data_IF_256755291720
#
_entry.id   IF_256755291720
#
_cell.length_a   1.000
_cell.length_b   1.000
_cell.length_c   1.000
_cell.angle_alpha   90.00
_cell.angle_beta   90.00
_cell.angle_gamma   90.00
#
_symmetry.space_group_name_H-M   'P 1'
#
loop_
_entity.id
_entity.type
_entity.pdbx_description
1 polymer ?
#
# COMPACT_ATOMS: atom_id res chain seq x y z
N UNK A 1 -22.00 9.91 5.15
CA UNK A 1 -20.11 10.63 5.39
C UNK A 1 -20.14 9.66 4.06
N UNK A 2 -19.27 11.03 3.11
CA UNK A 2 -18.96 10.28 1.90
C UNK A 2 -17.11 9.44 2.45
N UNK A 3 -17.23 8.38 2.48
CA UNK A 3 -16.14 7.70 2.30
C UNK A 3 -15.46 7.49 1.25
N UNK A 4 -13.79 7.35 1.31
CA UNK A 4 -13.06 6.92 -0.11
C UNK A 4 -13.54 5.65 0.01
N UNK A 5 -13.46 5.50 -1.37
CA UNK A 5 -13.27 3.87 -2.86
C UNK A 5 -12.08 3.34 -2.02
N UNK A 6 -10.95 3.96 -2.32
CA UNK A 6 -9.36 3.71 -2.12
C UNK A 6 -8.43 4.72 -1.24
N UNK A 7 -8.25 3.84 -0.10
CA UNK A 7 -7.14 4.41 0.57
C UNK A 7 -5.69 4.26 0.81
N UNK A 8 -4.53 4.74 0.88
CA UNK A 8 -3.41 4.90 0.73
C UNK A 8 -2.78 4.99 2.06
N UNK A 9 -1.91 4.07 2.67
CA UNK A 9 -1.03 4.79 3.73
C UNK A 9 0.40 3.84 3.81
N UNK A 10 1.25 5.49 4.13
CA UNK A 10 2.59 5.34 4.54
C UNK A 10 2.85 4.78 5.64
N UNK A 11 2.62 3.98 6.40
CA UNK A 11 3.02 3.60 7.60
C UNK A 11 4.36 4.04 8.76
N UNK A 12 4.06 5.30 8.69
CA UNK A 12 5.80 5.86 9.56
C UNK A 12 5.42 5.62 10.67
N UNK A 13 6.77 6.28 11.27
CA UNK A 13 7.34 6.71 12.59
C UNK A 13 7.42 5.02 13.37
N UNK A 14 7.16 3.69 13.30
CA UNK A 14 7.49 2.37 14.11
C UNK A 14 8.94 2.62 14.93
N UNK A 15 10.15 3.36 14.24
CA UNK A 15 11.50 3.57 14.77
C UNK A 15 11.33 4.20 16.10
N UNK A 16 10.45 5.51 15.73
CA UNK A 16 10.40 6.66 16.70
C UNK A 16 9.80 6.34 17.96
N UNK A 17 8.70 5.45 17.32
CA UNK A 17 7.62 4.88 18.48
C UNK A 17 8.39 4.04 19.49
N UNK A 18 9.09 3.33 18.88
CA UNK A 18 10.27 2.43 19.99
C UNK A 18 11.26 2.93 20.58
N UNK A 19 11.60 4.47 20.00
CA UNK A 19 12.92 4.68 20.38
C UNK A 19 12.35 5.57 21.71
N UNK A 20 11.49 6.36 21.50
CA UNK A 20 10.28 7.20 22.38
C UNK A 20 9.93 6.47 23.82
N UNK A 21 10.22 5.31 23.76
CA UNK A 21 9.35 3.76 24.85
C UNK A 21 11.00 3.48 25.45
N UNK A 22 12.02 3.74 25.10
CA UNK A 22 13.21 2.90 25.17
C UNK A 22 13.40 1.65 24.44
N UNK A 23 12.75 1.20 23.13
CA UNK A 23 12.46 -0.35 23.25
C UNK A 23 13.40 0.02 21.45
N UNK A 24 13.92 -1.35 21.64
CA UNK A 24 14.56 -1.44 19.93
C UNK A 24 13.47 -1.36 19.14
N UNK A 25 13.75 -0.80 17.58
CA UNK A 25 13.32 -0.20 16.40
C UNK A 25 11.89 -1.63 15.92
N UNK A 26 12.64 -2.81 16.18
CA UNK A 26 12.32 -4.23 15.93
C UNK A 26 10.78 -4.36 16.48
N UNK A 27 10.61 -3.50 17.83
CA UNK A 27 9.17 -4.25 18.58
C UNK A 27 8.53 -2.71 17.95
N UNK A 28 9.11 -1.88 17.68
CA UNK A 28 7.82 -0.58 16.76
C UNK A 28 7.37 -1.38 15.38
N UNK A 29 8.37 -2.00 14.72
CA UNK A 29 7.92 -2.73 13.83
C UNK A 29 6.77 -3.74 13.70
N UNK A 30 6.89 -4.59 14.88
CA UNK A 30 5.62 -5.79 15.35
C UNK A 30 5.07 -5.31 15.34
N UNK A 31 5.02 -3.71 16.51
CA UNK A 31 3.49 -3.21 16.93
C UNK A 31 2.89 -2.87 15.91
N UNK A 32 3.33 -2.20 14.50
CA UNK A 32 3.09 -1.49 13.37
C UNK A 32 2.02 -2.94 12.55
N UNK A 33 2.74 -4.02 12.80
CA UNK A 33 2.11 -5.41 11.84
C UNK A 33 0.64 -5.41 12.82
N UNK A 34 0.55 -5.35 13.78
CA UNK A 34 -0.61 -6.03 14.80
C UNK A 34 -1.41 -4.65 14.08
N UNK A 35 -1.14 -3.97 14.40
CA UNK A 35 -1.74 -2.04 13.46
C UNK A 35 -2.36 -2.81 12.44
N UNK A 36 -2.00 -3.00 11.18
CA UNK A 36 -2.79 -3.28 9.93
C UNK A 36 -3.52 -3.96 10.00
N UNK A 37 -3.47 -5.31 11.19
CA UNK A 37 -5.32 -6.02 10.65
C UNK A 37 -6.07 -5.47 11.58
N UNK A 38 -6.20 -4.31 12.59
CA UNK A 38 -6.92 -3.39 12.55
C UNK A 38 -7.59 -2.63 12.05
N UNK A 39 -6.28 -1.91 11.13
CA UNK A 39 -7.01 -0.88 9.95
C UNK A 39 -7.53 -1.58 8.77
N UNK A 40 -7.02 -2.49 8.34
CA UNK A 40 -8.22 -3.28 7.48
C UNK A 40 -9.45 -3.86 7.50
N UNK A 41 -9.64 -4.63 8.95
CA UNK A 41 -10.69 -4.45 9.12
C UNK A 41 -12.13 -3.43 9.06
N UNK A 42 -11.11 -2.59 10.09
CA UNK A 42 -12.02 -1.48 10.26
C UNK A 42 -12.00 -0.38 8.96
N UNK A 43 -11.38 -0.04 8.25
CA UNK A 43 -11.40 0.17 6.78
C UNK A 43 -12.72 -0.36 5.92
N UNK A 44 -12.57 -1.82 5.70
CA UNK A 44 -13.54 -2.59 5.39
C UNK A 44 -15.11 -2.43 5.81
N UNK A 45 -15.18 -2.09 7.13
CA UNK A 45 -16.07 -2.24 8.07
C UNK A 45 -17.27 -0.05 7.86
N UNK A 46 -15.98 -0.10 7.58
CA UNK A 46 -16.35 2.09 6.99
C UNK A 46 -17.02 2.22 5.31
N UNK A 47 -17.09 0.81 5.02
CA UNK A 47 -17.31 0.65 3.25
C UNK A 47 -16.02 1.33 2.52
N UNK A 48 -15.01 1.42 3.23
CA UNK A 48 -13.71 1.61 1.70
C UNK A 48 -13.61 0.28 1.22
N UNK A 49 -13.16 0.43 0.02
CA UNK A 49 -13.05 -0.99 -0.83
C UNK A 49 -11.35 -1.60 -1.44
N UNK A 50 -10.90 -0.63 -1.17
CA UNK A 50 -9.26 -0.78 -1.60
C UNK A 50 -8.43 -0.23 -0.32
N UNK A 51 -7.25 -0.80 0.17
CA UNK A 51 -6.51 -0.63 1.02
C UNK A 51 -5.18 -0.44 0.59
N UNK A 52 -4.01 0.14 0.08
CA UNK A 52 -2.81 -0.03 -0.01
C UNK A 52 -1.73 0.68 1.02
N UNK A 53 -1.37 -0.40 1.27
CA UNK A 53 -0.30 -0.11 2.62
C UNK A 53 1.31 0.21 2.11
N UNK A 54 2.07 1.04 2.56
CA UNK A 54 3.72 0.85 2.13
C UNK A 54 4.46 0.50 2.95
N UNK A 55 4.41 -1.06 2.17
CA UNK A 55 5.25 -2.21 3.51
C UNK A 55 6.78 -1.72 3.11
N UNK A 56 7.50 -1.98 2.27
CA UNK A 56 8.65 -1.48 2.18
C UNK A 56 9.23 -0.80 0.71
N UNK A 57 9.87 0.32 0.99
CA UNK A 57 10.27 0.99 -0.35
C UNK A 57 11.45 0.59 -1.14
N UNK A 58 11.75 0.58 -2.48
CA UNK A 58 12.85 0.67 -2.97
C UNK A 58 14.03 1.40 -2.27
N UNK A 59 13.79 2.37 -1.23
CA UNK A 59 14.81 2.82 -0.35
C UNK A 59 15.24 1.96 0.74
N UNK A 60 14.67 1.45 1.07
CA UNK A 60 14.77 0.64 2.60
C UNK A 60 15.54 -0.26 2.21
N UNK A 61 16.14 -0.10 0.90
CA UNK A 61 17.29 -1.63 1.00
C UNK A 61 18.93 -0.75 1.22
N UNK A 62 18.62 0.39 1.54
CA UNK A 62 20.24 0.67 2.24
C UNK A 62 19.78 1.11 4.30
N UNK A 63 18.97 -0.02 4.53
CA UNK A 63 18.53 -0.17 5.77
C UNK A 63 19.78 -1.09 6.11
N UNK A 64 19.45 -0.91 7.26
CA UNK A 64 21.04 -2.67 7.71
C UNK A 64 20.05 -4.22 7.92
N UNK A 65 21.45 -4.87 7.10
CA UNK A 65 21.01 -6.57 7.07
C UNK A 65 19.59 -6.95 8.21
N UNK A 66 20.05 -6.47 9.27
CA UNK A 66 19.26 -7.20 9.99
C UNK A 66 17.84 -6.88 10.40
N UNK A 67 17.65 -5.04 9.99
CA UNK A 67 16.15 -4.55 10.05
C UNK A 67 15.85 -5.28 8.77
N UNK A 68 16.62 -5.40 7.75
CA UNK A 68 16.00 -6.09 6.27
C UNK A 68 15.25 -7.33 7.27
N UNK A 69 15.93 -7.97 7.22
CA UNK A 69 15.66 -9.72 7.68
C UNK A 69 14.24 -9.63 8.05
N UNK A 70 14.15 -8.87 9.80
CA UNK A 70 13.45 -8.60 10.46
C UNK A 70 12.54 -8.35 9.74
N UNK A 71 11.95 -7.53 8.92
CA UNK A 71 11.00 -7.22 8.45
C UNK A 71 10.27 -8.01 7.49
N UNK A 72 11.20 -9.00 6.60
CA UNK A 72 10.85 -10.09 5.83
C UNK A 72 9.94 -10.59 6.85
N UNK A 73 10.91 -11.14 7.81
CA UNK A 73 10.58 -12.66 8.66
C UNK A 73 9.12 -11.72 9.45
N UNK A 74 9.16 -10.82 9.64
CA UNK A 74 7.35 -10.60 10.48
C UNK A 74 6.25 -10.54 9.10
N UNK A 75 6.46 -9.88 7.63
CA UNK A 75 6.08 -9.93 6.42
C UNK A 75 5.76 -11.81 6.68
N UNK A 76 6.34 -12.82 6.86
CA UNK A 76 6.34 -14.02 6.61
C UNK A 76 5.06 -14.61 7.20
N UNK A 77 5.43 -13.92 8.91
CA UNK A 77 4.17 -14.23 9.82
C UNK A 77 3.13 -13.70 9.66
N UNK A 78 2.65 -12.58 9.68
CA UNK A 78 1.44 -12.25 9.16
C UNK A 78 0.83 -12.75 8.31
N UNK A 79 1.66 -13.09 7.01
CA UNK A 79 0.51 -13.43 5.79
C UNK A 79 0.28 -15.14 6.43
N UNK A 80 1.44 -15.76 7.01
CA UNK A 80 0.76 -17.39 7.59
C UNK A 80 -0.40 -16.98 8.45
N UNK A 81 -0.34 -15.88 9.41
CA UNK A 81 -1.37 -15.87 10.27
C UNK A 81 -2.79 -15.42 10.17
N UNK A 82 -3.08 -14.63 8.90
CA UNK A 82 -3.78 -14.02 7.95
C UNK A 82 -4.63 -14.65 7.39
N UNK A 83 -3.92 -15.51 6.28
CA UNK A 83 -4.45 -16.05 5.54
C UNK A 83 -6.30 -16.54 5.34
N UNK A 84 -6.06 -16.87 6.65
CA UNK A 84 -7.58 -17.82 7.18
C UNK A 84 -8.45 -16.70 7.12
N UNK A 85 -8.23 -15.79 7.56
CA UNK A 85 -8.86 -14.82 8.09
C UNK A 85 -9.43 -13.82 7.19
N UNK A 86 -8.10 -13.32 6.45
CA UNK A 86 -8.41 -13.32 4.50
C UNK A 86 -9.40 -13.86 3.71
N UNK A 87 -9.46 -14.86 3.90
CA UNK A 87 -10.65 -16.18 3.17
C UNK A 87 -12.28 -15.94 4.22
N UNK A 88 -12.25 -15.94 5.31
CA UNK A 88 -13.48 -15.87 5.89
C UNK A 88 -13.87 -14.25 5.66
N UNK A 89 -13.11 -13.18 5.66
CA UNK A 89 -13.49 -12.06 5.47
C UNK A 89 -13.60 -11.21 4.02
N UNK A 90 -13.82 -12.18 3.16
CA UNK A 90 -13.68 -12.14 1.26
C UNK A 90 -13.16 -11.17 1.05
N UNK A 91 -11.55 -11.30 1.94
CA UNK A 91 -10.38 -9.86 1.49
C UNK A 91 -9.52 -10.47 0.38
N UNK A 92 -9.25 -10.01 -0.67
CA UNK A 92 -8.34 -10.25 -1.76
C UNK A 92 -6.74 -9.42 -1.63
N UNK A 93 -5.98 -10.59 -1.08
CA UNK A 93 -4.86 -9.80 -1.19
C UNK A 93 -4.30 -9.33 -2.48
N UNK A 94 -3.06 -8.76 -2.88
CA UNK A 94 -2.48 -8.41 -3.97
C UNK A 94 -1.05 -7.90 -3.32
N UNK A 95 -0.26 -8.09 -4.12
CA UNK A 95 0.95 -7.51 -3.76
C UNK A 95 1.76 -6.84 -4.91
N UNK A 96 1.93 -5.49 -5.11
CA UNK A 96 2.27 -4.66 -5.94
C UNK A 96 4.08 -4.05 -5.63
N UNK A 97 5.04 -4.13 -6.77
CA UNK A 97 6.24 -3.96 -6.68
C UNK A 97 7.12 -4.81 -7.22
N UNK A 98 8.41 -4.78 -7.01
CA UNK A 98 9.69 -5.52 -7.21
C UNK A 98 9.43 -6.96 -6.71
N UNK A 99 9.56 -8.00 -7.72
CA UNK A 99 9.96 -9.40 -6.68
C UNK A 99 11.77 -10.05 -7.04
N UNK A 100 12.30 -9.30 -7.89
CA UNK A 100 13.55 -9.89 -8.19
C UNK A 100 14.57 -10.20 -7.10
N UNK A 101 13.99 -8.76 -6.14
CA UNK A 101 15.67 -8.47 -4.76
C UNK A 101 14.96 -9.02 -3.62
N UNK A 102 13.44 -9.60 -3.52
CA UNK A 102 12.67 -9.98 -2.37
C UNK A 102 13.52 -12.08 -2.32
N UNK A 103 13.61 -12.20 -0.90
CA UNK A 103 13.83 -13.78 -1.13
C UNK A 103 12.42 -14.90 -1.05
N UNK A 104 13.16 -15.86 -1.94
CA UNK A 104 12.45 -16.75 -2.39
C UNK A 104 11.26 -17.38 -1.48
N UNK A 105 11.68 -16.99 -0.13
CA UNK A 105 10.66 -17.63 1.00
C UNK A 105 9.26 -16.93 1.43
N UNK A 106 9.91 -15.88 0.99
CA UNK A 106 8.94 -14.53 0.99
C UNK A 106 7.91 -14.20 -0.46
N UNK A 107 8.65 -14.32 -1.05
CA UNK A 107 7.46 -14.50 -2.20
C UNK A 107 6.84 -15.67 -2.54
N UNK A 108 7.21 -16.57 -2.46
CA UNK A 108 6.49 -17.88 -2.02
C UNK A 108 5.03 -17.63 -1.37
N UNK A 109 5.71 -17.45 -0.26
CA UNK A 109 4.40 -17.00 0.68
C UNK A 109 3.25 -15.97 0.25
N UNK A 110 4.06 -14.96 -0.37
CA UNK A 110 3.06 -13.93 -0.45
C UNK A 110 2.41 -14.39 -2.09
N UNK A 111 2.46 -14.87 -2.61
CA UNK A 111 2.23 -15.70 -4.02
C UNK A 111 1.27 -17.10 -3.51
N UNK A 112 1.39 -17.44 -2.29
CA UNK A 112 0.73 -18.64 -1.75
C UNK A 112 -0.90 -17.71 -1.48
N UNK A 113 -0.81 -16.65 -0.64
CA UNK A 113 -1.54 -16.06 0.00
C UNK A 113 -2.51 -14.95 -1.40
N UNK A 114 -1.83 -14.40 -2.42
CA UNK A 114 -2.51 -14.03 -3.69
C UNK A 114 -3.46 -15.12 -4.70
N UNK A 115 -3.10 -15.92 -4.43
CA UNK A 115 -3.80 -17.44 -4.69
C UNK A 115 -5.08 -17.96 -4.35
N UNK A 116 -4.37 -18.20 -3.02
CA UNK A 116 -5.89 -18.87 -1.83
C UNK A 116 -7.05 -17.34 -2.00
N UNK A 117 -6.15 -16.04 -1.84
CA UNK A 117 -7.46 -15.02 -2.18
C UNK A 117 -8.09 -14.45 -3.54
N UNK A 118 -7.75 -15.31 -4.54
CA UNK A 118 -7.70 -14.31 -5.78
C UNK A 118 -9.41 -14.10 -6.20
N UNK A 119 -10.17 -14.98 -5.72
CA UNK A 119 -11.89 -15.17 -5.94
C UNK A 119 -12.55 -14.08 -4.80
N UNK A 120 -11.73 -13.51 -3.81
CA UNK A 120 -12.59 -12.81 -2.82
C UNK A 120 -12.74 -11.42 -3.74
N UNK A 121 -14.18 -10.67 -3.72
CA UNK A 121 -14.46 -9.70 -4.32
C UNK A 121 -14.90 -8.24 -2.91
N UNK A 122 -14.99 -8.65 -1.89
CA UNK A 122 -15.30 -7.17 -1.21
C UNK A 122 -14.89 -6.28 -0.72
N UNK A 123 -13.45 -6.77 -0.68
CA UNK A 123 -12.31 -5.91 -0.27
C UNK A 123 -11.11 -6.16 -1.27
N UNK A 124 -10.20 -5.30 -1.30
CA UNK A 124 -8.91 -5.61 -2.07
C UNK A 124 -7.98 -5.00 -0.67
N UNK A 125 -6.90 -5.74 -0.60
CA UNK A 125 -6.24 -5.57 0.25
C UNK A 125 -4.47 -5.08 -0.15
N UNK A 126 -4.10 -3.96 -0.95
CA UNK A 126 -2.50 -4.14 -1.58
C UNK A 126 -1.36 -4.06 -0.78
N UNK A 127 -0.39 -4.88 -0.54
CA UNK A 127 0.81 -4.42 0.05
C UNK A 127 1.78 -4.41 -1.14
N UNK A 128 2.36 -2.73 -1.12
CA UNK A 128 3.84 -2.40 -1.04
C UNK A 128 4.81 -3.14 -1.25
N UNK A 129 5.22 -3.97 -2.00
CA UNK A 129 6.69 -4.11 -1.21
C UNK A 129 7.71 -4.02 -2.21
N UNK A 130 9.07 -3.84 -1.87
CA UNK A 130 10.43 -3.14 -2.96
C UNK A 130 9.60 -2.45 -3.88
N UNK A 131 8.48 -1.71 -3.41
CA UNK A 131 7.73 -0.70 -4.58
C UNK A 131 8.54 0.95 -4.41
N UNK A 132 8.40 1.48 -5.58
CA UNK A 132 8.60 2.84 -5.89
C UNK A 132 7.93 3.34 -6.51
N UNK A 133 7.45 4.61 -6.90
CA UNK A 133 6.66 5.24 -7.97
C UNK A 133 7.68 5.57 -9.59
N UNK A 134 8.63 5.87 -8.91
CA UNK A 134 9.37 6.30 -10.35
C UNK A 134 10.07 4.84 -10.75
N UNK A 135 10.40 3.10 -10.62
CA UNK A 135 10.45 2.22 -10.65
C UNK A 135 9.17 1.97 -11.23
N UNK A 136 8.09 2.20 -10.79
CA UNK A 136 6.90 1.49 -11.26
C UNK A 136 6.57 2.37 -13.12
N UNK A 137 6.52 3.47 -12.61
CA UNK A 137 6.35 3.89 -14.08
C UNK A 137 7.70 3.75 -15.13
N UNK A 138 8.49 3.60 -14.71
CA UNK A 138 9.67 2.91 -15.44
C UNK A 138 9.39 1.49 -16.03
N UNK A 139 9.05 0.70 -15.22
CA UNK A 139 8.56 -0.69 -15.83
C UNK A 139 7.80 -0.74 -16.74
N UNK A 140 6.25 0.14 -16.26
CA UNK A 140 5.15 0.24 -17.15
C UNK A 140 5.58 1.15 -18.67
N UNK A 141 6.86 1.55 -19.02
CA UNK A 141 7.30 2.42 -20.30
C UNK A 141 7.82 0.64 -20.62
N UNK A 142 9.02 0.10 -19.92
CA UNK A 142 9.51 -0.83 -20.55
C UNK A 142 8.28 -2.21 -21.13
N UNK A 143 7.28 -2.33 -20.22
CA UNK A 143 5.96 -3.13 -20.91
C UNK A 143 5.67 -2.72 -22.25
N UNK A 144 5.17 -1.15 -22.32
CA UNK A 144 4.77 -0.82 -23.30
C UNK A 144 5.71 -0.72 -24.69
N UNK A 145 6.87 -0.66 -24.25
CA UNK A 145 7.63 -0.99 -25.26
C UNK A 145 8.19 -2.40 -26.06
N UNK A 146 7.79 -3.31 -24.88
CA UNK A 146 7.81 -4.75 -25.37
C UNK A 146 7.15 -4.95 -26.04
N UNK A 147 5.57 -4.86 -25.47
CA UNK A 147 4.21 -4.94 -26.33
C UNK A 147 4.42 -4.37 -27.60
N UNK A 148 4.65 -3.08 -27.26
CA UNK A 148 5.05 -2.37 -28.78
C UNK A 148 5.40 -3.30 -29.73
N UNK A 149 7.12 -3.21 -29.88
CA UNK A 149 7.96 -4.27 -30.27
C UNK A 149 7.58 -5.60 -30.82
N UNK A 150 6.42 -6.87 -29.89
CA UNK A 150 5.81 -7.61 -30.52
C UNK A 150 4.72 -7.67 -31.11
N UNK A 151 4.21 -6.36 -31.51
CA UNK A 151 2.80 -5.65 -32.38
C UNK A 151 1.64 -6.13 -31.47
N UNK A 152 1.64 -6.12 -30.44
CA UNK A 152 0.19 -6.67 -29.36
C UNK A 152 -0.43 -4.94 -29.49
N UNK A 153 0.38 -3.93 -29.69
CA UNK A 153 -0.55 -2.58 -29.68
C UNK A 153 0.29 -2.30 -30.45
N UNK A 154 -0.02 -0.38 -30.60
CA UNK A 154 -0.28 0.45 -31.28
C UNK A 154 0.14 1.96 -30.68
N UNK A 155 1.11 2.37 -31.64
CA UNK A 155 1.54 3.71 -30.84
C UNK A 155 0.15 4.80 -30.40
N UNK A 156 -0.54 4.72 -31.40
CA UNK A 156 -1.96 5.51 -30.90
C UNK A 156 -2.77 4.73 -30.31
N UNK A 157 -2.68 4.05 -29.55
CA UNK A 157 -3.37 3.50 -28.23
C UNK A 157 -2.94 3.54 -26.68
N UNK A 158 -1.23 4.42 -27.42
CA UNK A 158 -1.01 4.92 -25.95
C UNK A 158 -1.52 6.43 -25.69
N UNK A 159 -2.66 6.40 -24.29
CA UNK A 159 -2.58 7.41 -23.67
C UNK A 159 -2.44 7.48 -22.13
N UNK A 160 -3.06 8.39 -21.43
CA UNK A 160 -2.81 8.46 -19.83
C UNK A 160 -3.65 6.85 -19.62
N UNK A 161 -4.82 6.59 -19.89
CA UNK A 161 -5.48 5.56 -19.42
C UNK A 161 -4.76 4.14 -19.48
N UNK A 162 -4.93 3.95 -20.81
CA UNK A 162 -3.74 2.82 -21.18
C UNK A 162 -2.94 2.74 -20.51
N UNK A 163 -1.53 4.02 -19.97
CA UNK A 163 -0.25 3.82 -19.50
C UNK A 163 -0.76 3.12 -18.05
N UNK A 164 -1.91 4.21 -17.75
CA UNK A 164 -2.26 3.39 -16.27
C UNK A 164 -2.21 1.88 -16.23
N UNK A 165 -3.22 1.14 -17.12
CA UNK A 165 -3.32 -0.40 -17.08
C UNK A 165 -1.58 -0.87 -17.19
N UNK A 166 -0.79 -0.53 -17.08
CA UNK A 166 0.91 -1.41 -16.97
C UNK A 166 1.31 -0.66 -15.65
N UNK A 167 0.59 0.06 -14.92
CA UNK A 167 1.42 0.36 -13.31
C UNK A 167 1.00 -0.69 -12.43
N UNK A 168 1.25 -0.52 -11.49
CA UNK A 168 1.06 -1.82 -10.59
C UNK A 168 -0.06 -2.11 -9.83
N UNK A 169 -0.53 -0.64 -9.95
CA UNK A 169 -2.16 -0.87 -9.47
C UNK A 169 -3.14 -1.06 -10.65
N UNK A 170 -2.46 -1.18 -11.82
CA UNK A 170 -3.58 -1.05 -12.95
C UNK A 170 -4.77 -1.80 -12.78
N UNK A 171 -5.72 -1.15 -13.33
CA UNK A 171 -7.21 -1.33 -13.33
C UNK A 171 -7.69 -1.35 -12.21
N UNK A 172 -6.99 -0.84 -10.69
CA UNK A 172 -7.85 -0.43 -9.81
C UNK A 172 -7.92 1.21 -9.71
N UNK A 173 -8.93 1.74 -8.86
CA UNK A 173 -9.42 3.07 -8.82
C UNK A 173 -8.27 3.22 -8.49
N UNK A 174 -7.69 4.85 -8.42
CA UNK A 174 -6.54 5.50 -7.92
C UNK A 174 -7.03 6.02 -6.32
N UNK A 175 -6.04 6.21 -5.76
CA UNK A 175 -6.36 6.33 -4.09
C UNK A 175 -7.18 8.10 -3.98
N UNK A 176 -7.99 7.60 -3.41
CA UNK A 176 -8.96 8.81 -2.79
C UNK A 176 -8.48 9.69 -1.95
N UNK A 177 -7.76 8.80 -1.06
CA UNK A 177 -6.91 9.46 0.40
C UNK A 177 -5.83 9.12 0.56
N UNK A 178 -4.60 9.50 0.51
CA UNK A 178 -3.28 9.60 1.03
C UNK A 178 -2.92 9.87 2.73
N UNK A 179 -2.98 8.18 4.00
CA UNK A 179 -2.35 8.77 5.19
C UNK A 179 -0.93 8.51 5.26
N UNK A 180 -0.12 9.60 5.87
CA UNK A 180 1.00 9.00 6.19
C UNK A 180 1.15 10.23 7.57
N UNK A 181 1.31 8.80 8.39
CA UNK A 181 1.92 8.63 10.02
C UNK A 181 2.72 9.38 10.52
N UNK A 182 2.85 10.19 11.82
CA UNK A 182 4.15 10.82 12.01
C UNK A 182 4.23 11.91 11.81
N UNK A 183 3.32 12.37 11.19
CA UNK A 183 3.44 14.35 10.74
C UNK A 183 4.39 14.69 9.78
N UNK A 184 4.87 13.84 8.84
CA UNK A 184 5.87 13.61 8.25
C UNK A 184 4.85 14.18 6.52
N UNK A 185 5.19 15.09 5.98
CA UNK A 185 4.33 15.56 4.92
C UNK A 185 5.30 15.80 3.59
N UNK A 186 5.06 14.28 3.27
CA UNK A 186 5.64 14.36 1.94
C UNK A 186 5.26 12.13 1.35
N UNK A 187 5.20 11.86 0.69
CA UNK A 187 5.10 10.89 -0.82
C UNK A 187 6.00 9.62 -0.50
N UNK A 188 7.19 10.15 -0.19
CA UNK A 188 8.42 9.61 -0.30
C UNK A 188 8.53 8.62 -1.69
N UNK A 189 8.07 8.74 -2.73
CA UNK A 189 8.46 7.90 -3.80
C UNK A 189 7.04 6.99 -3.93
N UNK A 190 5.89 6.75 -3.28
CA UNK A 190 5.01 6.29 -3.25
C UNK A 190 3.89 6.45 -4.39
N UNK A 191 3.30 5.86 -5.16
CA UNK A 191 2.04 5.58 -5.80
C UNK A 191 2.13 7.34 -6.70
N UNK A 192 3.41 7.60 -7.07
CA UNK A 192 3.60 9.19 -7.79
C UNK A 192 2.65 9.09 -8.69
N UNK A 193 1.83 8.43 -9.72
CA UNK A 193 1.18 8.38 -10.75
C UNK A 193 -0.46 8.17 -10.09
N UNK A 194 -0.82 7.48 -9.61
CA UNK A 194 -2.04 7.13 -8.97
C UNK A 194 -2.30 7.98 -7.85
N UNK A 195 -1.47 9.66 -7.22
CA UNK A 195 -1.64 10.09 -6.27
C UNK A 195 -1.83 11.75 -6.84
N UNK A 196 -1.97 11.77 -7.86
CA UNK A 196 -2.03 13.26 -8.73
C UNK A 196 -3.27 14.11 -8.70
N UNK A 197 -4.45 13.42 -8.03
CA UNK A 197 -5.68 14.17 -7.41
C UNK A 197 -6.01 13.25 -6.28
N UNK A 198 -5.20 13.00 -5.45
CA UNK A 198 -5.56 12.33 -4.12
C UNK A 198 -5.22 13.05 -3.02
N UNK A 199 -6.41 13.41 -1.63
CA UNK A 199 -6.48 14.29 -1.15
C UNK A 199 -5.18 13.72 0.57
N UNK A 200 -4.86 14.52 0.94
CA UNK A 200 -3.41 14.25 1.92
C UNK A 200 -3.62 14.60 3.05
N UNK A 201 -3.58 14.00 4.09
CA UNK A 201 -3.77 13.82 5.36
C UNK A 201 -2.29 12.97 6.30
N UNK A 202 -2.26 14.28 7.32
CA UNK A 202 -1.07 13.54 7.75
C UNK A 202 -0.61 14.51 9.15
N UNK A 203 -1.33 12.91 9.85
CA UNK A 203 -1.67 12.78 11.47
C UNK A 203 -0.16 12.92 12.16
N UNK A 204 -0.31 13.57 13.54
CA UNK A 204 1.19 13.47 14.59
C UNK A 204 1.15 12.18 14.91
N UNK A 205 0.21 11.23 15.00
CA UNK A 205 0.11 9.90 15.24
C UNK A 205 1.17 9.33 14.60
N UNK A 206 2.10 7.99 15.42
CA UNK A 206 2.79 6.98 14.62
C UNK A 206 2.24 6.24 15.12
N UNK A 207 2.83 5.36 13.73
CA UNK A 207 1.77 4.02 12.86
C UNK A 207 1.45 3.09 13.97
N UNK A 208 2.25 2.80 15.20
CA UNK A 208 1.45 1.90 16.16
C UNK A 208 0.63 2.07 16.65
N UNK A 209 0.42 3.56 17.32
CA UNK A 209 -0.73 4.26 17.85
C UNK A 209 -1.69 5.06 16.98
N UNK A 210 -1.42 4.77 15.82
CA UNK A 210 -2.91 5.24 14.68
C UNK A 210 -3.63 4.19 14.38
N UNK A 211 -5.17 3.85 15.61
CA UNK A 211 -5.82 2.83 15.86
C UNK A 211 -7.46 3.05 14.79
N UNK A 212 -8.49 2.39 14.87
CA UNK A 212 -9.22 2.23 14.28
C UNK A 212 -10.10 4.07 14.48
N UNK A 213 -10.32 4.96 15.35
CA UNK A 213 -10.42 6.51 15.90
C UNK A 213 -9.61 7.13 14.72
N UNK A 214 -8.49 7.08 14.90
CA UNK A 214 -7.42 7.67 14.25
C UNK A 214 -7.98 8.01 12.49
N UNK A 215 -8.27 6.46 12.09
CA UNK A 215 -8.80 6.63 10.76
C UNK A 215 -10.07 6.36 10.76
N UNK A 216 -11.24 6.46 11.39
CA UNK A 216 -12.12 7.06 11.34
C UNK A 216 -12.33 8.54 11.49
N UNK A 217 -11.75 9.77 12.37
CA UNK A 217 -10.65 10.76 11.76
C UNK A 217 -10.79 11.28 10.74
N UNK A 218 -9.28 10.47 10.28
CA UNK A 218 -8.97 10.96 9.34
C UNK A 218 -10.29 10.63 7.38
N UNK A 219 -10.95 9.61 7.80
CA UNK A 219 -12.20 9.71 6.90
C UNK A 219 -12.98 10.69 6.84
N UNK A 220 -13.32 11.00 8.14
CA UNK A 220 -14.30 12.17 8.60
C UNK A 220 -13.43 14.19 7.50
N UNK A 221 -12.50 14.21 8.45
CA UNK A 221 -11.58 14.88 7.60
C UNK A 221 -11.76 14.81 6.35
N UNK A 222 -11.48 13.86 5.12
CA UNK A 222 -12.03 13.42 3.88
C UNK A 222 -13.44 13.51 3.35
N UNK A 223 -14.21 13.44 4.34
CA UNK A 223 -15.52 14.14 3.94
C UNK A 223 -16.23 15.23 4.00
N UNK A 224 -15.10 15.92 5.28
CA UNK A 224 -15.29 17.43 4.55
C UNK A 224 -14.84 18.48 3.53
N UNK A 225 -13.93 17.47 2.81
CA UNK A 225 -13.51 18.10 1.77
C UNK A 225 -14.16 18.57 0.36
N UNK A 226 -14.12 19.44 0.03
CA UNK A 226 -15.01 19.79 -1.83
C UNK A 226 -13.93 19.31 -2.97
N UNK A 227 -13.87 18.23 -3.24
CA UNK A 227 -13.10 17.82 -4.60
C UNK A 227 -13.31 18.64 -5.36
N UNK A 228 -13.23 19.73 -6.10
CA UNK A 228 -13.22 20.46 -7.21
C UNK A 228 -12.78 19.61 -8.84
N UNK A 229 -11.69 18.88 -9.05
CA UNK A 229 -11.44 18.52 -10.01
C UNK A 229 -11.14 19.11 -10.85
N UNK A 230 -10.40 20.41 -10.69
CA UNK A 230 -10.78 21.51 -11.71
C UNK A 230 -11.45 22.23 -12.25
N UNK A 231 -12.94 22.10 -11.22
CA UNK A 231 -13.94 22.59 -11.84
C UNK A 231 -14.48 23.64 -11.34
N UNK A 232 -14.87 25.21 -10.89
CA UNK A 232 -14.98 26.15 -10.80
C UNK A 232 -16.12 26.04 -9.59
#
# INVERSE_FOLDING_TARGET
>A
MNVPHHIAIIMDGNGRWAKKRGLPRTIGHREGVKRIKEIVREAKKLGVKILTIFAFSTENWNRSKNEIKFLFQYLNIFLKNYKKELMRKDIRLKAIGRRDRIDKKSIRQVKVVEELTKNNKSFIFNIALDYGGRWDITEAARRIVSDYQNKLISKEAINEDFFEQYLSLGGLASPDLLIRTSGEQRISNFLLWDLAYTELYFPQKYWPDFNTKELEKAIEVYSQRIRKFGKI
#
